data_IF_576561628752
#
_entry.id   IF_576561628752
#
_cell.length_a   1.000
_cell.length_b   1.000
_cell.length_c   1.000
_cell.angle_alpha   90.00
_cell.angle_beta   90.00
_cell.angle_gamma   90.00
#
_symmetry.space_group_name_H-M   'P 1'
#
loop_
_entity.id
_entity.type
_entity.pdbx_description
1 polymer ?
#
# COMPACT_ATOMS: atom_id res chain seq x y z
N UNK A 1 -30.16 37.26 -8.03
CA UNK A 1 -28.98 37.15 -6.75
C UNK A 1 -29.42 36.22 -5.71
N UNK A 2 -28.98 35.20 -5.60
CA UNK A 2 -28.68 34.79 -4.05
C UNK A 2 -27.99 33.16 -4.26
N UNK A 3 -26.54 33.64 -4.16
CA UNK A 3 -25.64 32.21 -3.93
C UNK A 3 -25.84 31.29 -2.67
N UNK A 4 -25.95 29.93 -3.16
CA UNK A 4 -25.92 28.79 -2.22
C UNK A 4 -25.05 29.27 -0.79
N UNK A 5 -25.65 29.09 0.08
CA UNK A 5 -24.61 28.62 1.38
C UNK A 5 -24.70 26.70 0.80
N UNK A 6 -23.21 26.72 0.59
CA UNK A 6 -22.60 24.86 1.10
C UNK A 6 -22.78 24.74 2.35
N UNK A 7 -23.23 23.81 2.66
CA UNK A 7 -23.33 23.00 4.04
C UNK A 7 -22.07 22.54 4.19
N UNK A 8 -21.46 23.18 5.27
CA UNK A 8 -20.41 22.75 6.09
C UNK A 8 -20.44 21.14 6.61
N UNK A 9 -19.82 19.96 5.95
CA UNK A 9 -20.02 19.14 6.30
C UNK A 9 -19.02 18.86 8.01
N UNK A 10 -20.26 18.53 9.22
CA UNK A 10 -19.59 18.50 10.18
C UNK A 10 -18.82 17.30 10.53
N UNK A 11 -17.55 17.22 10.61
CA UNK A 11 -16.33 16.85 11.08
C UNK A 11 -16.41 16.46 12.38
N UNK A 12 -17.43 15.12 12.64
CA UNK A 12 -17.65 14.82 13.79
C UNK A 12 -16.19 13.60 14.42
N UNK A 13 -15.33 14.54 15.01
CA UNK A 13 -14.04 13.89 15.54
C UNK A 13 -13.54 14.40 16.89
N UNK A 14 -13.12 13.37 17.79
CA UNK A 14 -12.75 13.05 19.45
C UNK A 14 -11.56 13.43 19.45
N UNK A 15 -11.24 13.99 18.10
CA UNK A 15 -9.71 13.67 18.30
C UNK A 15 -9.06 15.25 19.04
N UNK A 16 -9.50 16.57 18.31
CA UNK A 16 -9.76 17.95 18.82
C UNK A 16 -9.89 18.03 20.06
N UNK A 17 -11.02 17.62 20.94
CA UNK A 17 -11.00 17.72 22.06
C UNK A 17 -9.59 16.64 23.00
N UNK A 18 -9.09 15.68 22.23
CA UNK A 18 -7.83 15.20 22.64
C UNK A 18 -6.75 15.65 22.51
N UNK A 19 -6.61 16.56 21.81
CA UNK A 19 -5.68 17.28 21.43
C UNK A 19 -5.32 18.58 22.56
N UNK A 20 -6.92 19.08 22.68
CA UNK A 20 -6.95 20.41 23.88
C UNK A 20 -6.41 19.59 24.86
N UNK A 21 -6.79 18.73 25.64
CA UNK A 21 -6.54 17.95 27.16
C UNK A 21 -5.18 17.52 27.24
N UNK A 22 -4.77 17.06 25.94
CA UNK A 22 -3.42 16.47 25.95
C UNK A 22 -2.37 17.68 25.91
N UNK A 23 -2.37 18.75 25.25
CA UNK A 23 -1.44 19.85 24.89
C UNK A 23 -1.65 20.70 26.51
N UNK A 24 -3.11 20.59 27.29
CA UNK A 24 -2.95 21.29 28.51
C UNK A 24 -1.91 20.17 29.47
N UNK A 25 -1.30 19.32 29.19
CA UNK A 25 -0.97 18.38 30.42
C UNK A 25 0.70 18.48 29.71
N UNK A 26 0.65 18.70 28.75
CA UNK A 26 2.14 18.98 27.91
C UNK A 26 2.70 20.34 28.42
N UNK A 27 1.82 21.21 28.95
CA UNK A 27 2.24 22.64 29.16
C UNK A 27 3.51 22.40 30.43
N UNK A 28 2.84 21.53 31.47
CA UNK A 28 3.75 21.32 32.75
C UNK A 28 5.34 20.89 32.57
N UNK A 29 5.77 20.23 31.83
CA UNK A 29 7.11 19.60 30.86
C UNK A 29 7.86 20.78 30.67
N UNK A 30 8.65 20.77 30.97
CA UNK A 30 10.07 21.77 30.58
C UNK A 30 10.66 21.38 29.13
N UNK A 31 9.90 20.63 28.89
CA UNK A 31 10.47 19.78 27.29
C UNK A 31 9.81 20.38 25.90
N UNK A 32 9.01 21.44 25.89
CA UNK A 32 8.52 21.90 24.74
C UNK A 32 9.01 21.69 23.29
N UNK A 33 10.89 22.13 23.57
CA UNK A 33 11.17 22.08 22.15
C UNK A 33 11.12 20.52 21.83
N UNK A 34 11.22 19.39 22.55
CA UNK A 34 11.37 17.93 22.30
C UNK A 34 10.13 17.65 21.54
N UNK A 35 9.10 18.03 21.91
CA UNK A 35 7.75 17.78 21.69
C UNK A 35 7.75 18.60 19.80
N UNK A 36 8.37 19.62 19.91
CA UNK A 36 8.37 19.95 18.27
C UNK A 36 9.47 19.58 17.81
N UNK A 37 10.49 18.98 18.31
CA UNK A 37 11.39 18.05 16.86
C UNK A 37 10.89 16.69 16.53
N UNK A 38 9.75 15.93 18.12
CA UNK A 38 8.90 14.84 17.57
C UNK A 38 8.18 15.59 16.42
N UNK A 39 7.13 16.08 16.67
CA UNK A 39 5.97 16.57 15.45
C UNK A 39 6.77 16.61 14.52
N UNK A 40 7.88 17.72 14.15
CA UNK A 40 9.07 17.86 13.04
C UNK A 40 9.58 16.59 12.22
N UNK A 41 9.86 15.23 13.56
CA UNK A 41 9.90 13.96 12.63
C UNK A 41 8.78 13.42 12.16
N UNK A 42 8.28 13.41 12.89
CA UNK A 42 6.72 13.00 11.76
C UNK A 42 5.96 13.38 10.79
N UNK A 43 6.40 14.60 10.40
CA UNK A 43 5.98 15.30 8.98
C UNK A 43 7.01 14.78 8.52
N UNK A 44 8.51 14.93 8.57
CA UNK A 44 9.45 14.25 7.77
C UNK A 44 9.06 13.29 7.07
N UNK A 45 8.91 11.87 8.17
CA UNK A 45 8.28 10.81 8.09
C UNK A 45 6.74 10.75 6.97
N UNK A 46 6.20 11.32 7.38
CA UNK A 46 4.91 10.94 6.31
C UNK A 46 5.76 11.70 4.83
N UNK A 47 6.45 12.70 4.75
CA UNK A 47 6.70 13.48 3.58
C UNK A 47 7.59 12.78 3.19
N UNK A 48 8.35 11.56 3.49
CA UNK A 48 9.33 10.90 2.94
C UNK A 48 8.86 9.46 2.44
N UNK A 49 7.50 9.01 3.33
CA UNK A 49 6.24 7.99 2.26
C UNK A 49 5.62 8.38 1.12
N UNK A 50 5.87 9.88 1.05
CA UNK A 50 4.92 10.20 0.05
C UNK A 50 5.93 10.51 -1.41
N UNK A 51 7.14 10.51 -1.35
CA UNK A 51 8.15 9.99 -2.10
C UNK A 51 8.03 9.23 -3.03
N UNK A 52 7.64 7.91 -2.03
CA UNK A 52 8.21 6.87 -2.54
C UNK A 52 6.69 5.84 -3.58
N UNK A 53 7.68 5.62 -4.32
CA UNK A 53 6.32 5.30 -5.72
C UNK A 53 6.31 3.69 -5.58
N UNK A 54 6.74 2.66 -4.99
CA UNK A 54 6.43 1.27 -4.60
C UNK A 54 6.72 0.66 -3.05
N UNK A 55 5.98 -0.15 -2.79
CA UNK A 55 5.82 -0.67 -1.17
C UNK A 55 7.35 -1.03 -0.91
N UNK A 56 8.60 -0.99 -1.33
CA UNK A 56 9.36 -1.33 -0.95
C UNK A 56 9.84 -0.52 -0.32
N UNK A 57 10.33 0.50 -1.02
CA UNK A 57 10.27 2.41 -0.91
C UNK A 57 9.68 2.64 0.84
N UNK A 58 8.68 2.15 0.39
CA UNK A 58 7.78 2.54 1.48
C UNK A 58 8.28 1.88 2.90
N UNK A 59 8.37 1.01 2.78
CA UNK A 59 8.75 -0.27 3.79
C UNK A 59 10.74 0.10 4.24
N UNK A 60 10.94 0.11 3.57
CA UNK A 60 12.06 0.98 4.01
C UNK A 60 12.58 2.26 4.52
N UNK A 61 11.33 3.32 4.20
CA UNK A 61 11.19 4.51 4.82
C UNK A 61 10.69 4.21 6.33
N UNK A 62 9.86 3.17 6.39
CA UNK A 62 9.12 3.00 7.94
C UNK A 62 10.34 2.05 8.79
N UNK A 63 11.20 1.34 7.73
CA UNK A 63 12.04 1.04 9.14
C UNK A 63 12.73 1.87 9.47
N UNK A 64 13.99 2.79 8.55
CA UNK A 64 14.50 4.09 9.17
C UNK A 64 14.17 4.49 10.31
N UNK A 65 12.74 4.99 10.21
CA UNK A 65 12.47 6.19 11.44
C UNK A 65 12.30 4.69 12.41
N UNK A 66 11.63 3.44 12.17
CA UNK A 66 11.51 2.63 13.22
C UNK A 66 12.69 2.14 13.82
N UNK A 67 13.52 2.15 13.12
CA UNK A 67 15.14 1.49 14.10
C UNK A 67 15.52 3.01 14.82
N UNK A 68 15.22 4.75 14.61
CA UNK A 68 15.47 5.44 15.18
C UNK A 68 14.83 4.94 16.85
N UNK A 69 13.69 4.41 16.98
CA UNK A 69 12.83 4.02 18.24
C UNK A 69 14.32 3.61 19.15
N UNK A 70 15.11 2.49 18.37
CA UNK A 70 16.02 2.02 19.30
C UNK A 70 15.51 0.33 20.19
N UNK A 71 13.91 0.08 19.51
CA UNK A 71 13.54 -1.14 20.49
C UNK A 71 13.65 -2.74 20.05
N UNK A 72 14.60 -2.64 18.62
CA UNK A 72 14.04 -4.09 18.10
C UNK A 72 15.63 -4.26 17.41
N UNK A 73 16.09 -5.48 17.52
CA UNK A 73 17.33 -5.45 16.76
C UNK A 73 16.76 -6.67 14.99
N UNK A 74 15.88 -6.87 15.04
CA UNK A 74 15.42 -7.33 13.48
C UNK A 74 13.75 -6.91 13.68
N UNK A 75 13.33 -6.70 12.66
CA UNK A 75 12.25 -6.60 11.82
C UNK A 75 11.58 -6.85 10.65
N UNK A 76 10.47 -7.20 10.35
CA UNK A 76 9.85 -7.72 9.39
C UNK A 76 8.61 -7.09 9.23
N UNK A 77 8.24 -6.55 7.61
CA UNK A 77 6.67 -6.14 7.55
C UNK A 77 6.67 -7.32 6.29
N UNK A 78 4.98 -8.03 6.66
CA UNK A 78 4.28 -8.63 6.15
C UNK A 78 3.19 -7.71 5.27
N UNK A 79 3.02 -7.96 3.94
CA UNK A 79 2.29 -7.13 2.97
C UNK A 79 0.88 -8.29 2.90
N UNK A 80 -0.37 -7.93 2.79
CA UNK A 80 -1.74 -8.47 1.62
C UNK A 80 -1.16 -8.49 1.06
N UNK A 81 -1.62 -9.84 0.12
CA UNK A 81 -1.71 -10.33 -0.90
C UNK A 81 -2.91 -10.80 -1.37
N UNK A 82 -4.25 -9.85 -1.82
CA UNK A 82 -4.93 -9.69 -2.84
C UNK A 82 -5.58 -10.73 -2.93
N UNK A 83 -4.50 -11.44 -3.92
CA UNK A 83 -4.87 -12.61 -4.96
C UNK A 83 -5.23 -14.19 -3.63
N UNK A 84 -4.49 -14.19 -3.23
CA UNK A 84 -4.22 -15.26 -2.37
C UNK A 84 -5.05 -14.96 -0.97
N UNK A 85 -5.05 -13.80 -0.56
CA UNK A 85 -5.48 -13.48 1.17
C UNK A 85 -4.50 -14.04 2.29
N UNK A 86 -3.39 -14.40 1.67
CA UNK A 86 -2.19 -14.28 2.67
C UNK A 86 -1.15 -13.09 2.89
N UNK A 87 -0.36 -13.29 3.80
CA UNK A 87 0.77 -12.57 4.49
C UNK A 87 1.76 -12.85 4.13
N UNK A 88 2.16 -11.94 3.16
CA UNK A 88 3.59 -12.31 2.36
C UNK A 88 5.05 -11.25 3.34
N UNK A 89 5.97 -11.62 3.70
CA UNK A 89 6.83 -11.01 4.09
C UNK A 89 7.90 -10.00 3.09
N UNK A 90 7.35 -8.87 2.86
CA UNK A 90 7.56 -7.96 2.02
C UNK A 90 9.32 -7.67 2.46
N UNK A 91 9.32 -7.01 3.74
CA UNK A 91 10.72 -6.93 3.82
C UNK A 91 11.28 -7.06 5.35
N UNK A 92 12.60 -7.16 5.18
CA UNK A 92 13.08 -7.81 6.61
C UNK A 92 14.60 -6.66 6.52
N UNK A 93 15.08 -6.62 8.07
CA UNK A 93 16.06 -5.66 8.30
C UNK A 93 16.74 -6.64 9.93
N UNK A 94 17.74 -6.88 9.97
CA UNK A 94 18.61 -7.24 9.02
C UNK A 94 18.15 -8.30 8.38
N UNK A 95 18.87 -8.73 6.72
CA UNK A 95 17.88 -9.60 5.84
C UNK A 95 18.45 -10.78 6.33
N UNK A 96 19.74 -10.94 7.24
CA UNK A 96 20.39 -12.20 7.40
C UNK A 96 19.18 -13.04 8.66
N UNK A 97 18.49 -11.81 9.49
CA UNK A 97 17.30 -12.87 10.23
C UNK A 97 15.74 -13.35 9.86
N UNK A 98 15.77 -13.31 8.26
CA UNK A 98 14.71 -13.76 7.81
C UNK A 98 14.45 -14.69 8.13
N UNK A 99 14.76 -15.95 7.96
CA UNK A 99 14.47 -16.98 8.02
C UNK A 99 13.96 -17.22 9.72
N UNK A 100 14.50 -16.70 10.43
CA UNK A 100 14.34 -17.01 12.12
C UNK A 100 13.22 -15.94 12.29
N UNK A 101 12.89 -14.45 11.46
CA UNK A 101 11.54 -13.83 11.30
C UNK A 101 10.18 -15.04 10.71
N UNK A 102 10.73 -15.74 9.96
CA UNK A 102 9.62 -16.42 9.01
C UNK A 102 9.01 -17.43 9.98
N UNK A 103 10.22 -18.26 11.19
CA UNK A 103 9.70 -19.26 12.12
C UNK A 103 8.94 -18.72 12.80
N UNK A 104 9.28 -17.26 13.56
CA UNK A 104 8.74 -16.68 14.21
C UNK A 104 7.47 -16.47 14.14
N UNK A 105 7.19 -15.58 12.99
CA UNK A 105 5.78 -15.62 12.30
C UNK A 105 5.06 -16.82 12.65
N UNK A 106 5.30 -17.93 11.96
CA UNK A 106 4.44 -19.23 11.51
C UNK A 106 4.23 -19.32 13.18
N UNK A 107 4.83 -19.29 14.36
CA UNK A 107 4.22 -19.84 15.40
C UNK A 107 3.58 -18.98 15.68
N UNK A 108 3.39 -17.71 15.70
CA UNK A 108 2.82 -16.36 15.97
C UNK A 108 1.46 -17.16 15.57
N UNK A 109 1.30 -17.35 14.22
CA UNK A 109 0.26 -17.84 13.63
C UNK A 109 -0.35 -18.77 14.19
N UNK A 110 -0.17 -19.98 14.49
CA UNK A 110 -0.17 -21.02 15.50
C UNK A 110 -0.79 -21.05 16.41
N UNK A 111 -0.30 -20.13 17.24
CA UNK A 111 -0.90 -19.75 18.40
C UNK A 111 -1.82 -18.30 18.19
N UNK A 112 -2.66 -18.11 17.50
CA UNK A 112 -3.71 -16.94 17.30
C UNK A 112 -3.41 -15.52 17.70
N UNK A 113 -1.92 -15.08 18.19
CA UNK A 113 -1.53 -14.00 18.36
C UNK A 113 -1.43 -13.13 17.34
N UNK A 114 -1.24 -13.65 15.42
CA UNK A 114 -1.00 -12.38 14.70
C UNK A 114 -2.31 -12.53 15.13
N UNK A 115 -3.71 -12.79 14.86
CA UNK A 115 -5.02 -12.95 14.28
C UNK A 115 -5.45 -12.09 15.85
N UNK A 116 -5.23 -12.15 16.88
CA UNK A 116 -5.09 -10.90 17.66
C UNK A 116 -4.31 -9.47 17.79
N UNK A 117 -3.42 -9.07 17.29
CA UNK A 117 -2.63 -7.88 16.51
C UNK A 117 -3.67 -7.90 15.56
N UNK A 118 -4.00 -8.38 14.60
CA UNK A 118 -4.92 -7.83 13.56
C UNK A 118 -6.23 -7.31 14.51
N UNK A 119 -6.76 -7.82 15.02
CA UNK A 119 -7.93 -7.06 15.74
C UNK A 119 -7.90 -6.25 16.90
N UNK A 120 -6.60 -5.81 17.51
CA UNK A 120 -6.16 -5.21 18.26
C UNK A 120 -5.70 -3.60 18.13
N UNK A 121 -5.40 -3.76 17.20
CA UNK A 121 -4.71 -2.38 16.51
C UNK A 121 -3.67 -1.94 17.37
N UNK A 122 -3.64 -2.36 18.35
CA UNK A 122 -2.08 -2.13 19.24
C UNK A 122 -0.98 -3.44 19.55
N UNK A 123 0.03 -2.88 19.87
CA UNK A 123 1.39 -3.99 19.93
C UNK A 123 0.92 -5.50 21.00
N UNK A 124 1.33 -6.33 20.52
CA UNK A 124 1.15 -7.58 21.30
C UNK A 124 2.56 -8.45 21.19
N UNK A 125 2.92 -8.47 22.71
CA UNK A 125 3.99 -8.80 22.86
C UNK A 125 4.17 -10.76 23.07
N UNK A 126 5.14 -11.16 22.64
CA UNK A 126 5.22 -12.30 22.50
C UNK A 126 6.61 -13.07 22.94
N UNK A 127 6.91 -13.99 23.43
CA UNK A 127 8.10 -14.64 23.96
C UNK A 127 8.24 -16.04 23.77
N UNK A 128 8.97 -16.58 22.88
CA UNK A 128 9.00 -18.25 22.31
C UNK A 128 10.64 -18.36 22.48
N UNK A 129 10.87 -19.60 22.94
CA UNK A 129 12.00 -20.14 23.27
C UNK A 129 13.02 -20.70 22.05
N UNK A 130 14.03 -20.44 22.05
CA UNK A 130 15.02 -20.44 20.95
C UNK A 130 16.28 -21.27 21.63
N UNK A 131 15.87 -22.79 21.39
CA UNK A 131 17.33 -23.39 22.04
C UNK A 131 17.09 -23.19 23.85
N UNK A 132 18.41 -22.79 24.33
CA UNK A 132 18.36 -22.48 25.63
C UNK A 132 18.53 -20.92 25.78
N UNK A 133 18.11 -19.98 24.76
CA UNK A 133 17.63 -18.69 25.05
C UNK A 133 16.33 -18.42 24.71
N UNK A 134 16.02 -17.03 25.15
CA UNK A 134 14.35 -16.89 24.63
C UNK A 134 14.24 -15.80 23.85
N UNK A 135 13.55 -15.93 22.51
CA UNK A 135 13.50 -14.52 21.76
C UNK A 135 11.95 -13.96 22.70
N UNK A 136 12.14 -12.62 22.28
CA UNK A 136 11.16 -11.97 22.70
C UNK A 136 10.97 -11.21 21.50
N UNK A 137 9.48 -10.64 21.39
CA UNK A 137 9.16 -9.94 20.27
C UNK A 137 7.77 -9.02 20.43
N UNK A 138 7.33 -8.55 19.24
CA UNK A 138 5.77 -8.07 19.40
C UNK A 138 5.24 -8.04 17.90
N UNK A 139 4.33 -8.14 17.79
CA UNK A 139 3.41 -7.92 16.76
C UNK A 139 2.79 -6.54 16.80
N UNK A 140 2.53 -6.24 15.20
CA UNK A 140 1.44 -4.75 15.23
C UNK A 140 0.65 -4.93 14.02
N UNK A 141 -0.91 -4.82 13.99
CA UNK A 141 -1.61 -4.94 12.61
C UNK A 141 -1.45 -3.66 11.99
N UNK A 142 -1.24 -3.43 10.89
CA UNK A 142 -1.07 -2.34 9.78
C UNK A 142 -2.82 -2.26 9.20
N UNK A 143 -3.65 -2.03 10.37
CA UNK A 143 -4.63 -1.36 9.86
C UNK A 143 -5.57 -0.28 9.69
N UNK A 144 -6.19 -0.25 8.41
CA UNK A 144 -7.14 0.87 8.15
C UNK A 144 -8.35 0.52 8.87
N UNK A 145 -9.30 1.47 9.05
CA UNK A 145 -11.03 1.22 9.37
C UNK A 145 -11.54 0.16 8.41
N UNK A 146 -11.14 -0.07 7.18
CA UNK A 146 -12.17 -0.85 6.44
C UNK A 146 -10.92 -2.18 6.06
N UNK A 147 -9.89 -2.49 6.18
CA UNK A 147 -9.43 -3.50 5.57
C UNK A 147 -7.85 -3.73 6.87
N UNK A 148 -7.09 -4.66 6.88
CA UNK A 148 -5.99 -4.86 7.10
C UNK A 148 -4.93 -4.70 6.38
N UNK A 149 -3.72 -3.95 5.98
CA UNK A 149 -3.01 -3.66 4.91
C UNK A 149 -1.69 -4.84 5.15
N UNK A 150 -1.19 -4.64 5.99
CA UNK A 150 -0.47 -5.66 6.89
C UNK A 150 -0.07 -6.10 7.97
N UNK A 151 1.45 -6.25 8.57
CA UNK A 151 1.43 -6.74 9.52
C UNK A 151 2.92 -6.31 9.77
N UNK A 152 3.26 -5.79 10.95
CA UNK A 152 4.62 -5.85 11.33
C UNK A 152 5.33 -6.66 12.69
N UNK A 153 6.22 -7.32 12.61
CA UNK A 153 7.21 -7.94 13.76
C UNK A 153 8.29 -7.37 13.63
N UNK A 154 8.53 -7.17 15.26
CA UNK A 154 9.76 -6.82 15.24
C UNK A 154 10.30 -7.87 16.85
N UNK A 155 11.55 -8.28 17.00
CA UNK A 155 12.20 -9.00 17.14
C UNK A 155 13.16 -7.76 18.61
N UNK A 156 12.70 -7.89 19.87
CA UNK A 156 13.59 -7.39 21.30
C UNK A 156 14.33 -6.71 21.12
N UNK A 157 15.52 -6.18 21.35
CA UNK A 157 16.60 -6.22 22.20
C UNK A 157 17.10 -5.90 23.10
N UNK A 158 16.08 -5.50 24.00
CA UNK A 158 16.01 -5.50 25.60
C UNK A 158 14.61 -5.49 26.18
N UNK A 159 14.76 -6.03 27.14
CA UNK A 159 13.49 -6.18 28.26
C UNK A 159 12.82 -4.97 28.13
N UNK A 160 11.59 -4.67 27.72
CA UNK A 160 10.61 -3.30 27.80
C UNK A 160 10.75 -2.63 29.63
N UNK A 161 10.66 -1.22 29.75
CA UNK A 161 11.05 -0.74 30.56
C UNK A 161 9.56 0.18 30.48
N UNK A 162 9.10 0.73 31.72
CA UNK A 162 7.92 1.49 31.82
C UNK A 162 7.65 2.91 30.78
N UNK A 163 9.17 3.72 30.51
CA UNK A 163 9.52 4.29 29.73
C UNK A 163 9.41 3.83 28.00
N UNK A 164 8.73 2.48 27.68
CA UNK A 164 8.37 1.79 26.58
C UNK A 164 7.30 2.24 26.08
N UNK A 165 6.25 2.49 26.88
CA UNK A 165 4.86 3.14 26.31
C UNK A 165 4.61 3.93 25.44
N UNK A 166 5.65 5.28 25.69
CA UNK A 166 6.11 6.14 24.73
C UNK A 166 6.15 5.65 23.37
N UNK A 167 7.33 4.85 23.04
CA UNK A 167 7.92 4.63 22.02
C UNK A 167 6.80 3.45 21.50
N UNK A 168 6.00 2.60 21.85
CA UNK A 168 5.12 1.93 21.54
C UNK A 168 3.75 2.58 20.92
N UNK A 169 3.72 3.83 21.57
CA UNK A 169 2.81 4.66 20.87
C UNK A 169 3.14 5.68 19.42
N UNK A 170 4.30 5.68 19.68
CA UNK A 170 5.53 6.17 18.57
C UNK A 170 5.35 4.59 17.55
N UNK A 171 5.71 3.79 18.06
CA UNK A 171 5.68 2.92 16.84
C UNK A 171 4.02 2.75 16.26
N UNK A 172 2.82 2.89 17.15
CA UNK A 172 1.93 2.32 16.81
C UNK A 172 1.29 3.74 15.25
N UNK A 173 1.76 5.03 15.64
CA UNK A 173 2.03 6.13 15.29
C UNK A 173 2.32 5.49 13.49
N UNK A 174 3.62 5.14 13.46
CA UNK A 174 4.43 5.10 12.26
C UNK A 174 3.96 4.03 11.47
N UNK A 175 3.51 2.68 12.13
CA UNK A 175 3.10 1.77 11.39
C UNK A 175 1.55 2.16 10.67
N UNK A 176 0.89 3.10 11.31
CA UNK A 176 -0.72 3.56 10.93
C UNK A 176 -0.37 4.73 9.60
N UNK A 177 0.81 5.53 9.69
CA UNK A 177 1.40 6.55 8.27
C UNK A 177 1.75 5.39 7.51
N UNK A 178 2.56 4.21 7.94
CA UNK A 178 2.84 3.08 6.84
C UNK A 178 1.90 2.76 6.00
N UNK A 179 0.59 2.17 6.78
CA UNK A 179 -0.72 1.66 6.45
C UNK A 179 -1.42 2.76 5.62
N UNK A 180 -1.26 4.02 5.59
CA UNK A 180 -1.95 4.38 4.86
C UNK A 180 -1.51 4.64 3.08
N UNK A 181 0.28 4.65 3.62
CA UNK A 181 1.03 5.38 2.18
C UNK A 181 0.59 3.81 1.56
N UNK A 182 1.02 3.04 2.08
CA UNK A 182 0.65 1.65 1.33
C UNK A 182 -0.93 1.10 0.62
N UNK A 183 -1.79 2.01 1.52
CA UNK A 183 -3.17 1.70 0.70
C UNK A 183 -3.47 2.52 -0.56
N UNK A 184 -2.92 4.10 0.04
CA UNK A 184 -3.30 5.25 -1.41
C UNK A 184 -1.98 4.52 -2.46
N UNK A 185 -1.43 3.56 -1.76
CA UNK A 185 -0.07 3.42 -3.52
C UNK A 185 -1.20 2.15 -4.13
N UNK A 186 -2.01 1.26 -3.47
CA UNK A 186 -2.31 0.60 -3.63
C UNK A 186 -3.82 1.11 -4.71
N UNK A 187 -4.16 1.97 -4.06
CA UNK A 187 -5.60 2.72 -5.05
C UNK A 187 -5.01 3.18 -6.09
N UNK A 188 -4.35 3.74 -5.92
CA UNK A 188 -3.30 4.95 -7.02
C UNK A 188 -3.26 3.64 -8.51
N UNK A 189 -2.61 2.72 -7.98
CA UNK A 189 -2.01 1.74 -9.25
C UNK A 189 -2.78 1.57 -9.48
N UNK A 190 -4.60 0.68 -9.07
CA UNK A 190 -5.62 -0.06 -9.48
C UNK A 190 -6.30 1.59 -10.39
N UNK A 191 -6.23 2.43 -9.86
CA UNK A 191 -7.00 3.17 -10.48
C UNK A 191 -6.32 3.81 -11.45
N UNK A 192 -4.88 3.90 -11.66
CA UNK A 192 -4.36 3.66 -13.22
C UNK A 192 -4.65 2.81 -14.21
N UNK A 193 -4.53 1.72 -13.58
CA UNK A 193 -4.82 0.34 -14.33
C UNK A 193 -5.60 0.37 -15.06
N UNK A 194 -7.01 0.56 -14.03
CA UNK A 194 -8.49 0.77 -14.89
C UNK A 194 -8.41 1.86 -15.87
N UNK A 195 -7.63 2.84 -15.48
CA UNK A 195 -7.89 3.53 -16.64
C UNK A 195 -7.07 3.62 -17.79
N UNK A 196 -6.34 2.46 -17.91
CA UNK A 196 -5.11 1.95 -19.16
C UNK A 196 -5.65 0.81 -19.56
N UNK A 197 -6.26 -0.05 -18.70
CA UNK A 197 -7.43 -1.20 -19.50
C UNK A 197 -8.67 -0.14 -20.39
N UNK A 198 -9.68 0.66 -19.81
CA UNK A 198 -10.28 1.56 -20.80
C UNK A 198 -9.88 2.09 -21.64
N UNK A 199 -8.29 2.70 -21.55
CA UNK A 199 -7.92 3.72 -23.22
C UNK A 199 -7.48 2.52 -23.68
N UNK A 200 -7.20 1.40 -23.91
CA UNK A 200 -7.13 0.32 -24.65
C UNK A 200 -8.36 -0.38 -25.45
N UNK A 201 -9.45 -0.07 -24.62
CA UNK A 201 -10.76 -0.81 -25.83
C UNK A 201 -11.19 0.43 -26.93
N UNK A 202 -10.84 0.06 -28.24
CA UNK A 202 -11.13 0.58 -29.38
C UNK A 202 -12.92 0.22 -29.50
N UNK A 203 -13.71 1.41 -29.22
CA UNK A 203 -15.36 1.38 -29.90
C UNK A 203 -15.24 1.07 -30.84
N UNK A 204 -15.74 -0.26 -31.19
CA UNK A 204 -15.96 -1.03 -32.59
C UNK A 204 -17.47 -0.55 -33.14
N UNK A 205 -18.07 0.35 -34.15
CA UNK A 205 -19.55 0.18 -34.64
C UNK A 205 -20.02 -1.75 -34.66
N UNK A 206 -20.93 -1.84 -33.85
CA UNK A 206 -21.06 -3.67 -33.86
C UNK A 206 -21.58 -3.93 -35.20
N UNK A 207 -22.30 -3.05 -36.23
CA UNK A 207 -22.85 -3.42 -37.35
C UNK A 207 -21.72 -3.29 -38.19
N UNK A 208 -20.77 -2.14 -39.01
CA UNK A 208 -19.80 -2.27 -39.62
C UNK A 208 -18.39 -1.94 -39.77
N UNK A 209 -18.40 -2.47 -37.52
CA UNK A 209 -16.60 -2.48 -37.17
C UNK A 209 -15.96 -1.30 -37.38
N UNK A 210 -16.50 0.16 -37.80
CA UNK A 210 -15.38 1.19 -37.89
C UNK A 210 -14.77 1.40 -36.35
N UNK A 211 -14.04 2.00 -36.33
CA UNK A 211 -13.68 2.21 -34.74
C UNK A 211 -14.11 4.16 -34.69
N UNK A 212 -14.39 4.16 -33.57
CA UNK A 212 -14.64 5.95 -33.28
C UNK A 212 -13.50 6.48 -32.72
N UNK A 213 -13.05 7.29 -33.45
CA UNK A 213 -12.24 8.30 -32.54
C UNK A 213 -12.19 9.24 -31.61
N UNK A 214 -11.13 10.10 -31.18
CA UNK A 214 -11.53 10.92 -29.87
C UNK A 214 -12.15 11.96 -29.90
N UNK A 215 -12.32 12.58 -31.65
CA UNK A 215 -13.05 13.11 -32.12
C UNK A 215 -14.77 12.83 -31.83
N UNK A 216 -15.00 11.64 -31.70
CA UNK A 216 -16.19 11.19 -31.68
C UNK A 216 -16.97 10.71 -33.03
N UNK A 217 -15.84 10.93 -34.31
CA UNK A 217 -16.31 10.22 -35.58
C UNK A 217 -15.94 9.41 -35.99
N UNK A 218 -16.61 7.87 -37.01
CA UNK A 218 -16.00 6.94 -37.60
C UNK A 218 -15.50 6.98 -38.48
N UNK A 219 -14.73 6.08 -38.29
CA UNK A 219 -13.35 5.89 -39.75
C UNK A 219 -13.07 4.20 -39.53
N UNK A 220 -12.69 3.84 -40.69
CA UNK A 220 -11.83 2.36 -40.81
C UNK A 220 -10.37 2.43 -39.71
N UNK A 221 -10.74 1.05 -39.35
CA UNK A 221 -9.78 0.43 -38.33
C UNK A 221 -8.22 1.12 -38.68
N UNK A 222 -8.21 0.94 -40.09
CA UNK A 222 -6.56 0.72 -40.80
C UNK A 222 -6.34 2.43 -40.70
N UNK A 223 -6.97 3.32 -41.31
CA UNK A 223 -6.86 4.90 -40.60
C UNK A 223 -6.40 5.25 -39.24
N UNK A 224 -7.50 4.65 -38.28
CA UNK A 224 -6.95 5.00 -37.06
C UNK A 224 -6.03 4.33 -36.86
N UNK A 225 -5.18 2.89 -36.70
CA UNK A 225 -4.20 2.53 -36.67
C UNK A 225 -3.02 3.19 -36.90
N UNK A 226 -2.77 3.77 -38.44
CA UNK A 226 -1.96 4.44 -38.97
C UNK A 226 -1.83 5.58 -38.18
N UNK A 227 -2.73 6.73 -37.69
CA UNK A 227 -2.85 7.70 -37.18
C UNK A 227 -2.55 7.60 -35.46
N UNK A 228 -3.16 6.28 -34.82
CA UNK A 228 -2.46 6.35 -33.59
C UNK A 228 -1.73 5.12 -33.24
N UNK A 229 -0.42 4.68 -34.06
CA UNK A 229 0.17 3.67 -33.84
C UNK A 229 1.61 3.75 -34.65
N UNK A 230 2.83 2.94 -34.02
CA UNK A 230 4.09 3.05 -34.82
C UNK A 230 3.91 1.90 -36.21
N UNK A 231 2.74 1.09 -36.23
CA UNK A 231 2.74 -0.72 -36.63
C UNK A 231 1.90 0.21 -38.76
N UNK A 232 3.29 -0.18 -39.28
CA UNK A 232 2.76 0.16 -40.92
C UNK A 232 2.05 -1.06 -41.35
N UNK A 233 0.44 -0.65 -41.81
CA UNK A 233 -0.42 -1.88 -42.41
C UNK A 233 0.34 -2.01 -43.91
N UNK A 234 0.13 -3.21 -44.31
CA UNK A 234 0.16 -3.98 -45.79
C UNK A 234 -0.65 -4.66 -45.69
N UNK A 235 -1.12 -4.45 -47.12
CA UNK A 235 -2.94 -5.16 -47.68
C UNK A 235 -2.61 -6.67 -48.48
N UNK A 236 -2.99 -7.75 -48.06
CA UNK A 236 -2.97 -9.12 -48.18
C UNK A 236 -4.20 -9.77 -48.29
N UNK A 237 -4.01 -10.52 -49.19
CA UNK A 237 -5.24 -11.90 -49.12
C UNK A 237 -5.37 -12.65 -48.35
N UNK A 238 -6.33 -12.85 -47.60
CA UNK A 238 -5.97 -14.37 -47.06
C UNK A 238 -6.65 -15.64 -47.60
N UNK A 239 -5.89 -16.83 -46.91
CA UNK A 239 -6.54 -17.63 -47.47
C UNK A 239 -7.78 -18.41 -48.03
N UNK A 240 -8.63 -17.97 -46.81
CA UNK A 240 -10.38 -18.00 -47.14
C UNK A 240 -10.78 -16.92 -48.18
N UNK A 241 -10.48 -15.77 -48.47
CA UNK A 241 -10.89 -14.62 -49.35
C UNK A 241 -10.20 -15.53 -50.82
N UNK A 242 -9.04 -15.73 -50.86
CA UNK A 242 -8.43 -16.50 -52.22
C UNK A 242 -9.20 -17.88 -52.23
N UNK A 243 -9.42 -18.91 -51.72
CA UNK A 243 -10.51 -19.52 -51.59
C UNK A 243 -12.11 -19.33 -52.68
N UNK A 244 -12.82 -18.34 -51.60
CA UNK A 244 -13.90 -18.12 -52.18
C UNK A 244 -14.09 -17.01 -53.00
N UNK A 245 -12.95 -16.01 -53.41
CA UNK A 245 -13.30 -14.87 -54.29
C UNK A 245 -12.55 -15.69 -55.94
N UNK A 246 -11.49 -16.23 -55.57
CA UNK A 246 -10.21 -16.37 -56.89
C UNK A 246 -10.76 -17.40 -57.72
N UNK A 247 -11.51 -18.69 -56.92
CA UNK A 247 -11.81 -19.95 -57.31
C UNK A 247 -12.31 -19.67 -58.89
N UNK A 248 -13.13 -18.73 -59.08
CA UNK A 248 -13.09 -18.35 -60.55
C UNK A 248 -12.43 -17.94 -61.27
N UNK A 249 -11.34 -17.38 -61.19
CA UNK A 249 -10.67 -16.19 -61.92
C UNK A 249 -9.79 -16.55 -62.97
N UNK A 250 -9.23 -17.84 -62.97
CA UNK A 250 -8.58 -18.70 -63.96
C UNK A 250 -9.16 -19.86 -64.83
N UNK A 251 -10.13 -19.44 -65.35
CA UNK A 251 -10.35 -20.31 -66.80
C UNK A 251 -10.78 -19.42 -67.77
N UNK A 252 -9.57 -18.77 -68.75
CA UNK A 252 -9.16 -18.87 -70.18
C UNK A 252 -8.74 -19.41 -70.52
#
# INVERSE_FOLDING_TARGET
>A
MNLQSAQSGQFDSVYPDFLRTGLGKLGELDSRRELVSLFSALEHFRHDLHQENDSKGILSVTHYYVAGLNLFRAVGFLLVNPQEMDFQLSFVAPEVESALLERIINEQIKSGRFALALRRGAPVLFEMPDGPSTVRGMLHGMTLSSQAVGMFCGLLQKEPTPATDVAHSLLSLLLGECADALATLRKTKQLTTEVETLSGLLPLCAWCKKVRNDSGYWEQIDHYLDAHSAAHLTHGVCPDCKKSFLSGVGKK
#
